data_IF_322076740870
#
_entry.id   IF_322076740870
#
_cell.length_a   1.000
_cell.length_b   1.000
_cell.length_c   1.000
_cell.angle_alpha   90.00
_cell.angle_beta   90.00
_cell.angle_gamma   90.00
#
_symmetry.space_group_name_H-M   'P 1'
#
loop_
_entity.id
_entity.type
_entity.pdbx_description
1 polymer ?
#
# COMPACT_ATOMS: atom_id res chain seq x y z
N UNK A 1 36.68 -4.42 11.06
CA UNK A 1 35.82 -3.30 11.87
C UNK A 1 35.23 -1.93 11.24
N UNK A 2 35.90 -1.08 10.43
CA UNK A 2 35.07 -0.12 9.27
C UNK A 2 33.84 -1.45 8.24
N UNK A 3 34.57 -2.14 7.77
CA UNK A 3 33.75 -3.33 7.22
C UNK A 3 32.63 -3.79 7.80
N UNK A 4 32.97 -4.22 8.70
CA UNK A 4 31.44 -4.87 9.79
C UNK A 4 30.30 -3.81 10.21
N UNK A 5 30.87 -2.79 10.47
CA UNK A 5 30.13 -1.63 10.33
C UNK A 5 29.05 -1.14 9.15
N UNK A 6 29.68 -1.18 8.31
CA UNK A 6 29.18 -1.27 6.87
C UNK A 6 28.07 -2.17 6.70
N UNK A 7 28.15 -3.38 7.29
CA UNK A 7 27.33 -4.65 6.66
C UNK A 7 26.22 -4.42 7.89
N UNK A 8 26.53 -4.06 9.07
CA UNK A 8 25.29 -4.15 9.80
C UNK A 8 24.29 -2.98 9.45
N UNK A 9 24.62 -1.79 9.15
CA UNK A 9 24.43 -0.66 8.59
C UNK A 9 22.97 -1.19 7.59
N UNK A 10 23.95 -1.55 6.49
CA UNK A 10 23.50 -2.20 5.05
C UNK A 10 22.36 -3.06 5.67
N UNK A 11 22.62 -4.18 6.74
CA UNK A 11 21.83 -4.95 7.03
C UNK A 11 20.31 -4.30 7.39
N UNK A 12 20.26 -3.41 8.27
CA UNK A 12 19.50 -2.46 8.89
C UNK A 12 18.61 -1.74 8.14
N UNK A 13 19.45 -1.24 7.14
CA UNK A 13 18.28 -0.56 6.51
C UNK A 13 17.31 -1.29 5.32
N UNK A 14 18.18 -2.40 5.23
CA UNK A 14 17.27 -3.67 4.62
C UNK A 14 16.05 -4.27 5.19
N UNK A 15 16.45 -4.64 6.10
CA UNK A 15 14.96 -4.98 7.50
C UNK A 15 14.13 -3.47 7.93
N UNK A 16 14.38 -2.37 7.82
CA UNK A 16 13.69 -1.13 8.21
C UNK A 16 12.80 -0.64 6.53
N UNK A 17 13.87 -1.07 5.84
CA UNK A 17 13.20 -1.04 4.18
C UNK A 17 11.71 -2.00 3.98
N UNK A 18 11.93 -2.87 4.47
CA UNK A 18 11.44 -4.43 4.32
C UNK A 18 10.13 -4.48 5.48
N UNK A 19 10.73 -3.40 6.39
CA UNK A 19 9.54 -3.44 7.45
C UNK A 19 7.84 -2.12 6.88
N UNK A 20 8.90 -1.27 6.43
CA UNK A 20 8.08 -0.20 6.17
C UNK A 20 7.35 -0.41 4.91
N UNK A 21 8.09 -0.89 3.67
CA UNK A 21 7.63 -1.33 3.28
C UNK A 21 6.40 -2.28 2.82
N UNK A 22 6.20 -3.33 3.48
CA UNK A 22 5.02 -4.46 4.13
C UNK A 22 4.27 -3.56 5.00
N UNK A 23 4.52 -2.77 5.87
CA UNK A 23 3.59 -1.65 6.28
C UNK A 23 2.70 -0.71 5.28
N UNK A 24 3.23 0.39 4.87
CA UNK A 24 2.57 0.90 3.97
C UNK A 24 1.28 0.03 2.62
N UNK A 25 2.19 -0.85 2.10
CA UNK A 25 1.57 -2.23 1.77
C UNK A 25 0.20 -2.39 2.34
N UNK A 26 0.60 -3.38 3.44
CA UNK A 26 -0.80 -3.44 3.72
C UNK A 26 -2.03 -2.73 4.22
N UNK A 27 -1.29 -1.11 4.51
CA UNK A 27 -2.65 -0.23 4.35
C UNK A 27 -2.67 -0.06 3.05
N UNK A 28 -2.21 0.36 1.57
CA UNK A 28 -2.66 0.13 0.41
C UNK A 28 -3.51 -0.49 0.13
N UNK A 29 -3.41 -1.62 -0.06
CA UNK A 29 -4.17 -2.80 -0.45
C UNK A 29 -5.37 -3.16 0.63
N UNK A 30 -5.61 -2.76 1.75
CA UNK A 30 -7.15 -2.81 2.55
C UNK A 30 -7.80 -1.78 1.93
N UNK A 31 -6.78 -0.43 2.27
CA UNK A 31 -8.02 1.17 1.63
C UNK A 31 -8.39 1.11 0.13
N UNK A 32 -7.36 0.34 -0.66
CA UNK A 32 -7.87 0.11 -2.20
C UNK A 32 -7.87 -0.40 -2.52
N UNK A 33 -8.74 -1.46 -2.33
CA UNK A 33 -9.53 -2.87 -3.26
C UNK A 33 -10.36 -2.35 -4.30
N UNK A 34 -10.95 -1.03 -4.24
CA UNK A 34 -11.55 -0.66 -5.30
C UNK A 34 -10.38 -0.12 -6.53
N UNK A 35 -10.49 -0.51 -7.48
CA UNK A 35 -9.60 0.11 -8.67
C UNK A 35 -10.19 1.35 -9.21
N UNK A 36 -9.38 1.87 -9.86
CA UNK A 36 -9.25 3.41 -10.34
C UNK A 36 -10.35 3.84 -9.60
N UNK A 37 -10.05 4.84 -8.62
CA UNK A 37 -10.65 5.94 -8.00
C UNK A 37 -12.50 6.07 -7.67
N UNK A 38 -12.79 4.65 -7.73
CA UNK A 38 -14.54 4.55 -8.10
C UNK A 38 -14.94 4.84 -6.93
N UNK A 39 -16.27 5.38 -6.55
CA UNK A 39 -17.29 5.36 -5.54
C UNK A 39 -17.61 4.47 -4.91
N UNK A 40 -17.91 3.79 -3.52
CA UNK A 40 -18.57 2.50 -2.87
C UNK A 40 -20.06 3.02 -3.03
N UNK A 41 -21.10 2.24 -2.98
CA UNK A 41 -22.61 2.06 -2.69
C UNK A 41 -22.99 1.02 -2.60
N UNK A 42 -23.81 1.11 -1.84
CA UNK A 42 -24.74 0.09 -1.23
C UNK A 42 -26.29 -0.07 -1.44
N UNK A 43 -27.05 -1.10 -2.11
CA UNK A 43 -28.78 -0.97 -1.79
C UNK A 43 -28.92 -1.14 -1.05
N UNK A 44 -29.92 -0.69 -0.35
CA UNK A 44 -30.66 -1.12 1.01
C UNK A 44 -31.08 -2.14 0.93
N UNK A 45 -32.19 -2.31 -0.39
CA UNK A 45 -32.85 -3.96 -0.52
C UNK A 45 -32.16 -4.56 -1.61
N UNK A 46 -31.88 -5.21 -1.73
CA UNK A 46 -31.30 -6.49 -2.55
C UNK A 46 -32.11 -7.81 -3.16
N UNK A 47 -33.22 -7.44 -3.40
CA UNK A 47 -34.15 -8.35 -4.08
C UNK A 47 -33.85 -8.89 -5.38
N UNK A 48 -33.86 -10.11 -5.82
CA UNK A 48 -33.41 -10.12 -7.41
C UNK A 48 -33.62 -9.56 -8.29
N UNK A 49 -35.49 -8.70 -8.09
CA UNK A 49 -36.05 -8.05 -9.06
C UNK A 49 -35.55 -6.49 -9.04
N UNK A 50 -34.71 -6.15 -7.68
CA UNK A 50 -34.00 -4.62 -7.82
C UNK A 50 -33.01 -4.82 -8.25
N UNK A 51 -32.24 -5.79 -8.19
CA UNK A 51 -30.80 -6.40 -9.08
C UNK A 51 -30.76 -6.17 -10.23
N UNK A 52 -31.83 -6.81 -10.61
CA UNK A 52 -32.22 -7.05 -12.22
C UNK A 52 -32.41 -5.70 -12.85
N UNK A 53 -33.58 -5.02 -12.34
CA UNK A 53 -33.40 -3.70 -12.82
C UNK A 53 -32.24 -2.75 -12.99
N UNK A 54 -31.85 -2.54 -11.22
CA UNK A 54 -30.43 -1.82 -11.18
C UNK A 54 -29.72 -2.42 -12.47
N UNK A 55 -29.12 -3.23 -12.56
CA UNK A 55 -28.25 -3.68 -13.82
C UNK A 55 -28.95 -3.30 -15.15
N UNK A 56 -30.06 -3.99 -15.32
CA UNK A 56 -30.61 -3.14 -16.79
C UNK A 56 -30.42 -1.76 -16.94
N UNK A 57 -30.78 -1.19 -15.97
CA UNK A 57 -30.72 0.65 -16.08
C UNK A 57 -29.59 1.32 -16.12
N UNK A 58 -28.68 0.58 -15.65
CA UNK A 58 -27.03 0.35 -15.48
C UNK A 58 -26.68 0.39 -17.05
N UNK A 59 -27.00 -0.75 -17.42
CA UNK A 59 -26.48 -1.43 -18.91
C UNK A 59 -26.55 -0.41 -20.09
N UNK A 60 -28.06 -0.59 -20.19
CA UNK A 60 -28.69 0.31 -21.32
C UNK A 60 -28.25 2.14 -20.91
N UNK A 61 -29.16 2.75 -20.04
CA UNK A 61 -28.60 4.47 -19.79
C UNK A 61 -27.07 4.74 -19.43
N UNK A 62 -25.97 3.98 -18.65
CA UNK A 62 -24.96 4.47 -18.16
C UNK A 62 -24.14 3.94 -18.82
N UNK A 63 -24.33 2.06 -20.15
CA UNK A 63 -23.24 1.74 -20.54
C UNK A 63 -21.10 2.31 -20.65
N UNK A 64 -20.98 3.35 -20.57
CA UNK A 64 -20.04 4.06 -20.84
C UNK A 64 -19.30 4.35 -19.18
N UNK A 65 -20.27 4.01 -18.27
CA UNK A 65 -19.47 4.20 -17.32
C UNK A 65 -18.80 2.95 -16.02
N UNK A 66 -18.28 3.09 -15.43
CA UNK A 66 -17.41 1.78 -14.80
C UNK A 66 -18.23 1.49 -13.97
N UNK A 67 -18.51 -0.02 -13.94
CA UNK A 67 -18.97 -0.59 -12.86
C UNK A 67 -18.19 -1.69 -11.60
N UNK A 68 -18.18 -2.02 -10.92
CA UNK A 68 -17.31 -3.19 -10.21
C UNK A 68 -17.91 -3.68 -9.28
N UNK A 69 -17.74 -5.30 -9.03
CA UNK A 69 -18.17 -5.86 -8.10
C UNK A 69 -17.03 -6.36 -6.70
N UNK A 70 -16.47 -6.55 -6.33
CA UNK A 70 -15.98 -7.30 -5.20
C UNK A 70 -15.51 -8.45 -4.68
N UNK A 71 -15.43 -9.67 -4.82
CA UNK A 71 -15.76 -11.13 -4.04
C UNK A 71 -14.07 -10.97 -3.22
N UNK A 72 -14.52 -11.76 -2.21
CA UNK A 72 -13.47 -12.03 -1.14
C UNK A 72 -13.08 -13.18 -1.04
N UNK A 73 -12.27 -14.23 -1.45
CA UNK A 73 -12.67 -15.51 -1.59
C UNK A 73 -10.78 -16.42 -0.77
N UNK A 74 -11.07 -16.76 0.30
CA UNK A 74 -9.99 -17.49 1.36
C UNK A 74 -9.67 -18.52 0.76
N UNK A 75 -8.27 -18.57 -0.45
CA UNK A 75 -7.77 -20.33 -0.42
C UNK A 75 -7.09 -20.39 0.58
N UNK A 76 -7.23 -22.11 0.02
CA UNK A 76 -6.58 -22.88 1.64
C UNK A 76 -5.21 -22.64 1.99
N UNK A 77 -4.41 -21.67 0.77
CA UNK A 77 -3.02 -21.48 0.89
C UNK A 77 -2.52 -20.03 1.21
N UNK A 78 -3.17 -19.54 2.37
CA UNK A 78 -3.32 -18.41 3.09
C UNK A 78 -2.95 -16.89 1.95
N UNK A 79 -3.57 -17.47 1.20
CA UNK A 79 -3.53 -15.63 -0.07
C UNK A 79 -5.16 -15.72 -0.50
N UNK A 80 -6.07 -14.36 -0.09
CA UNK A 80 -6.51 -13.55 -0.37
C UNK A 80 -6.76 -13.66 -1.75
N UNK A 81 -8.01 -14.46 -2.50
CA UNK A 81 -8.21 -13.62 -3.71
C UNK A 81 -9.16 -13.15 -3.78
N UNK A 82 -9.07 -11.83 -4.92
CA UNK A 82 -10.10 -11.25 -4.75
C UNK A 82 -10.95 -10.78 -6.26
N UNK A 83 -11.39 -11.80 -6.68
CA UNK A 83 -12.67 -11.35 -7.89
C UNK A 83 -13.61 -10.52 -7.82
N UNK A 84 -12.74 -9.63 -9.00
CA UNK A 84 -13.09 -8.54 -9.37
C UNK A 84 -13.92 -8.42 -10.75
N UNK A 85 -15.22 -8.28 -10.46
CA UNK A 85 -16.21 -8.44 -12.24
C UNK A 85 -16.14 -6.85 -12.53
N UNK A 86 -15.82 -7.14 -13.53
CA UNK A 86 -15.77 -5.14 -14.02
C UNK A 86 -16.98 -5.03 -15.23
N UNK A 87 -17.12 -4.31 -15.31
CA UNK A 87 -18.01 -3.25 -16.96
C UNK A 87 -17.67 -2.22 -16.90
N UNK A 88 -17.84 -1.77 -18.14
CA UNK A 88 -16.97 -2.85 -19.61
C UNK A 88 -15.57 -3.51 -18.92
N UNK A 89 -15.47 -4.57 -19.06
CA UNK A 89 -13.38 -4.79 -18.56
C UNK A 89 -12.51 -4.47 -19.36
N UNK A 90 -12.52 -4.22 -20.53
CA UNK A 90 -11.78 -3.06 -21.46
C UNK A 90 -11.50 -1.45 -21.16
N UNK A 91 -11.84 -1.42 -20.21
CA UNK A 91 -12.15 0.07 -19.66
C UNK A 91 -11.17 -0.03 -18.03
N UNK A 92 -11.50 -0.95 -17.85
CA UNK A 92 -10.22 -1.10 -16.21
C UNK A 92 -9.02 -1.91 -16.69
N UNK A 93 -7.51 -0.86 -16.12
CA UNK A 93 -6.32 -1.55 -15.48
C UNK A 93 -6.45 -2.52 -15.39
N UNK A 94 -6.12 -3.53 -15.75
CA UNK A 94 -5.51 -4.89 -15.07
C UNK A 94 -4.61 -5.18 -14.06
N UNK A 95 -4.62 -4.37 -12.78
CA UNK A 95 -3.70 -3.99 -11.47
C UNK A 95 -2.90 -5.26 -11.08
N UNK A 96 -2.23 -5.64 -10.56
CA UNK A 96 -2.30 -6.88 -9.46
C UNK A 96 -1.11 -6.11 -8.21
N UNK A 97 -1.89 -6.56 -6.95
CA UNK A 97 -1.49 -6.22 -5.62
C UNK A 97 0.30 -6.08 -5.90
N UNK A 98 0.89 -5.67 -5.15
CA UNK A 98 1.97 -5.67 -4.86
C UNK A 98 2.80 -6.79 -4.06
N UNK A 99 1.47 -6.75 -2.93
CA UNK A 99 1.05 -8.42 -1.77
C UNK A 99 1.52 -9.48 -2.91
N UNK A 100 2.39 -10.55 -2.78
CA UNK A 100 2.21 -11.83 -3.18
C UNK A 100 1.12 -12.48 -2.27
N UNK A 101 0.49 -12.07 -1.25
CA UNK A 101 -0.60 -12.47 -0.51
C UNK A 101 -1.51 -12.47 -0.85
N UNK A 102 -1.70 -11.68 -1.93
CA UNK A 102 -2.86 -11.03 -2.19
C UNK A 102 -2.85 -11.36 -4.05
N UNK A 103 -3.93 -11.64 -4.71
CA UNK A 103 -4.25 -11.95 -6.13
C UNK A 103 -5.42 -11.17 -6.60
N UNK A 104 -5.45 -10.60 -7.85
CA UNK A 104 -6.88 -9.88 -8.23
C UNK A 104 -6.91 -10.97 -9.52
N UNK A 105 -7.86 -11.61 -9.58
CA UNK A 105 -9.08 -12.14 -10.76
C UNK A 105 -9.69 -11.06 -11.30
N UNK A 106 -9.66 -10.63 -12.57
CA UNK A 106 -10.60 -9.80 -13.47
C UNK A 106 -11.51 -10.31 -14.15
N UNK A 107 -12.65 -10.38 -13.63
CA UNK A 107 -13.68 -11.07 -14.83
C UNK A 107 -14.49 -9.89 -15.27
N UNK A 108 -14.90 -10.20 -16.74
CA UNK A 108 -15.84 -9.50 -17.10
C UNK A 108 -17.50 -9.79 -16.85
N UNK A 109 -17.87 -8.55 -15.79
CA UNK A 109 -19.41 -8.84 -14.90
C UNK A 109 -20.67 -9.06 -15.93
N UNK A 110 -21.35 -10.31 -15.64
CA UNK A 110 -22.32 -10.72 -16.22
C UNK A 110 -23.57 -10.73 -15.20
N UNK A 111 -24.68 -10.47 -15.89
CA UNK A 111 -25.99 -10.10 -15.26
C UNK A 111 -26.09 -11.33 -14.09
N UNK A 112 -26.08 -12.43 -13.68
CA UNK A 112 -26.09 -13.66 -12.75
C UNK A 112 -24.72 -13.27 -11.57
N UNK A 113 -23.83 -12.76 -11.99
CA UNK A 113 -22.47 -12.39 -11.22
C UNK A 113 -23.36 -11.13 -10.14
N UNK A 114 -23.74 -10.10 -10.64
CA UNK A 114 -24.66 -8.84 -10.39
C UNK A 114 -25.77 -9.81 -9.21
N UNK A 115 -26.71 -10.15 -9.58
CA UNK A 115 -27.64 -10.35 -9.20
C UNK A 115 -27.54 -11.98 -7.72
N UNK A 116 -26.14 -12.12 -7.84
CA UNK A 116 -26.09 -12.80 -6.79
C UNK A 116 -25.45 -12.64 -5.89
N UNK A 117 -25.21 -10.87 -5.83
CA UNK A 117 -24.38 -9.83 -5.33
C UNK A 117 -25.21 -9.47 -4.12
N UNK A 118 -24.20 -8.80 -2.61
CA UNK A 118 -25.13 -8.23 -1.66
C UNK A 118 -25.20 -7.17 -2.10
N UNK A 119 -24.98 -6.26 -3.03
CA UNK A 119 -25.46 -5.22 -3.44
C UNK A 119 -24.71 -3.76 -3.10
N UNK A 120 -23.23 -4.42 -2.59
CA UNK A 120 -22.41 -3.48 -2.66
C UNK A 120 -21.61 -3.22 -4.16
N UNK A 121 -21.89 -2.09 -4.51
CA UNK A 121 -21.18 -2.29 -6.05
C UNK A 121 -20.36 -0.19 -5.97
N UNK A 122 -19.20 -0.83 -7.31
CA UNK A 122 -18.09 0.84 -7.21
C UNK A 122 -18.74 1.31 -8.47
N UNK A 123 -18.57 2.70 -8.55
CA UNK A 123 -19.10 3.10 -10.00
C UNK A 123 -18.65 4.05 -9.62
N UNK A 124 -18.06 5.13 -11.24
CA UNK A 124 -17.33 6.17 -11.35
C UNK A 124 -19.15 7.11 -11.46
N UNK A 125 -19.98 6.74 -11.72
CA UNK A 125 -21.34 7.04 -11.84
C UNK A 125 -21.18 8.82 -10.89
N UNK A 126 -21.59 9.94 -11.23
CA UNK A 126 -22.06 11.15 -10.55
C UNK A 126 -22.85 10.87 -9.33
N UNK A 127 -22.98 11.25 -8.27
CA UNK A 127 -24.05 11.60 -7.01
C UNK A 127 -25.43 11.71 -7.52
N UNK A 128 -25.78 12.48 -8.65
CA UNK A 128 -26.72 12.56 -9.01
C UNK A 128 -27.49 11.72 -10.17
N UNK A 129 -26.72 11.01 -10.97
CA UNK A 129 -27.39 10.01 -11.46
C UNK A 129 -27.62 8.90 -10.56
N UNK A 130 -26.87 8.37 -9.59
CA UNK A 130 -27.17 7.30 -8.20
C UNK A 130 -28.11 7.74 -8.03
N UNK A 131 -28.75 8.60 -7.46
CA UNK A 131 -30.24 9.65 -7.02
C UNK A 131 -31.44 9.23 -8.07
N UNK A 132 -30.59 9.33 -9.40
CA UNK A 132 -31.95 8.97 -10.35
C UNK A 132 -32.14 7.78 -10.04
N UNK A 133 -31.02 6.82 -10.37
CA UNK A 133 -31.17 4.86 -10.22
C UNK A 133 -32.22 4.74 -9.14
N UNK A 134 -31.82 5.39 -7.93
CA UNK A 134 -32.59 5.28 -6.91
C UNK A 134 -34.04 5.89 -6.79
N UNK A 135 -34.51 7.02 -7.44
CA UNK A 135 -35.89 7.18 -7.77
C UNK A 135 -36.36 6.39 -8.31
N UNK A 136 -35.66 5.62 -9.48
CA UNK A 136 -36.90 4.91 -10.68
C UNK A 136 -37.18 3.60 -9.96
N UNK A 137 -35.74 3.00 -8.89
CA UNK A 137 -36.09 1.71 -8.18
C UNK A 137 -37.06 1.89 -6.57
N UNK A 138 -37.10 3.20 -6.43
CA UNK A 138 -37.92 3.22 -5.24
C UNK A 138 -37.32 2.69 -3.89
N UNK A 139 -35.82 2.72 -4.12
CA UNK A 139 -35.14 2.18 -3.20
C UNK A 139 -33.71 2.78 -3.25
N UNK A 140 -33.63 3.15 -1.65
CA UNK A 140 -32.56 3.46 -1.04
C UNK A 140 -31.22 3.26 -1.46
N UNK A 141 -30.24 4.15 -2.04
CA UNK A 141 -28.44 3.83 -1.96
C UNK A 141 -27.55 4.89 -1.67
N UNK A 142 -27.20 4.30 -1.04
CA UNK A 142 -25.59 5.26 0.17
C UNK A 142 -24.66 4.65 0.16
N UNK A 143 -23.93 5.96 0.31
CA UNK A 143 -22.54 5.63 0.27
C UNK A 143 -22.12 4.42 0.90
N UNK A 144 -21.17 4.01 0.60
CA UNK A 144 -20.25 2.92 1.02
C UNK A 144 -19.07 3.30 0.99
N UNK A 145 -18.38 4.24 2.20
CA UNK A 145 -17.19 4.39 2.43
C UNK A 145 -15.98 2.92 2.98
N UNK A 146 -15.79 2.53 2.49
CA UNK A 146 -14.78 1.67 3.09
C UNK A 146 -14.06 2.78 4.43
N UNK A 147 -14.14 2.28 5.42
CA UNK A 147 -13.19 2.41 6.39
C UNK A 147 -11.87 2.32 6.15
N UNK A 148 -11.49 3.56 5.77
CA UNK A 148 -9.72 3.55 5.40
C UNK A 148 -9.09 3.21 6.86
N UNK A 149 -8.48 2.48 6.62
CA UNK A 149 -7.09 2.03 7.98
C UNK A 149 -6.59 3.62 8.25
N UNK A 150 -6.66 3.90 8.96
CA UNK A 150 -5.86 5.93 9.45
C UNK A 150 -4.26 5.13 8.97
N UNK A 151 -3.67 6.09 8.71
CA UNK A 151 -1.84 5.90 8.70
C UNK A 151 -1.74 6.25 9.90
N UNK A 152 -2.11 6.81 10.91
CA UNK A 152 -1.64 6.54 12.31
C UNK A 152 -1.81 4.79 13.03
N UNK A 153 -2.86 4.36 12.63
CA UNK A 153 -2.98 2.97 13.37
C UNK A 153 -1.73 2.01 13.04
N UNK A 154 -1.44 1.90 11.49
CA UNK A 154 -0.23 1.77 11.06
C UNK A 154 1.04 1.82 11.73
N UNK A 155 1.07 3.25 11.81
CA UNK A 155 2.29 3.74 11.92
C UNK A 155 2.49 3.05 13.74
N UNK A 156 1.59 3.23 14.68
CA UNK A 156 1.53 2.70 15.77
C UNK A 156 1.74 0.97 15.54
N UNK A 157 1.36 0.16 15.26
CA UNK A 157 0.95 -1.23 15.10
C UNK A 157 2.52 -1.29 14.71
N UNK A 158 3.66 -0.79 14.01
CA UNK A 158 5.26 -0.48 13.60
C UNK A 158 5.69 0.27 14.71
N UNK A 159 5.70 1.12 15.55
CA UNK A 159 6.15 1.88 16.15
C UNK A 159 7.64 1.19 17.04
N UNK A 160 6.78 0.22 17.41
CA UNK A 160 7.29 -1.19 18.02
C UNK A 160 8.49 -1.52 17.40
N UNK A 161 9.03 -1.97 16.41
CA UNK A 161 9.77 -2.13 15.24
C UNK A 161 10.59 -1.32 15.12
N UNK A 162 10.09 0.04 15.29
CA UNK A 162 11.08 0.97 14.40
C UNK A 162 12.15 1.24 15.79
N UNK A 163 11.10 1.37 16.81
CA UNK A 163 12.19 1.81 18.13
C UNK A 163 13.29 0.05 18.38
N UNK A 164 12.90 -0.76 18.10
CA UNK A 164 14.06 -1.96 18.27
C UNK A 164 14.93 -1.78 17.57
N UNK A 165 14.66 -0.94 16.19
CA UNK A 165 15.60 -1.11 15.30
C UNK A 165 16.73 0.46 15.68
N UNK A 166 16.05 1.19 16.14
CA UNK A 166 16.88 2.66 16.50
C UNK A 166 17.77 1.83 17.81
N UNK A 167 16.96 1.30 18.84
CA UNK A 167 18.11 0.59 20.03
C UNK A 167 19.01 0.04 19.06
N UNK A 168 18.92 -0.90 18.46
CA UNK A 168 19.90 -1.73 17.79
C UNK A 168 20.99 -0.70 16.95
N UNK A 169 20.40 -0.10 16.73
CA UNK A 169 21.86 0.85 15.32
C UNK A 169 22.33 1.80 16.54
N UNK A 170 21.64 2.51 17.83
CA UNK A 170 22.11 3.18 18.74
C UNK A 170 23.67 2.51 19.33
N UNK A 171 23.35 0.87 19.63
CA UNK A 171 24.16 0.14 20.31
C UNK A 171 25.54 -0.23 19.33
N UNK A 172 25.06 -0.56 17.97
CA UNK A 172 25.99 -0.79 16.77
C UNK A 172 27.05 0.75 16.77
N UNK A 173 26.09 1.90 17.28
CA UNK A 173 27.51 3.09 16.94
C UNK A 173 27.94 3.10 18.06
N UNK A 174 27.72 2.98 19.66
CA UNK A 174 28.30 2.63 20.72
C UNK A 174 29.52 1.73 20.57
N UNK A 175 29.20 0.70 20.03
CA UNK A 175 30.11 -0.02 19.79
C UNK A 175 31.69 0.61 18.82
N UNK A 176 31.01 0.99 17.55
CA UNK A 176 32.02 1.67 16.60
C UNK A 176 32.44 2.78 17.57
N UNK A 177 32.25 3.68 18.24
CA UNK A 177 32.79 4.39 19.06
C UNK A 177 34.26 4.44 19.95
N UNK A 178 33.49 3.00 20.59
CA UNK A 178 34.61 2.72 21.55
C UNK A 178 35.48 1.91 21.06
N UNK A 179 35.63 1.35 19.38
CA UNK A 179 36.69 1.26 18.93
C UNK A 179 37.61 2.60 17.94
N UNK A 180 36.67 3.47 18.15
CA UNK A 180 37.36 4.36 17.81
C UNK A 180 38.08 5.63 18.33
N UNK A 181 38.17 4.96 19.99
CA UNK A 181 38.32 6.07 21.12
C UNK A 181 40.14 6.17 20.78
N UNK A 182 41.10 5.17 20.46
CA UNK A 182 42.06 5.62 20.44
C UNK A 182 42.41 6.21 18.98
N UNK A 183 41.73 6.52 18.55
CA UNK A 183 42.18 7.49 16.88
C UNK A 183 41.65 8.59 17.47
N UNK A 184 40.29 8.64 18.39
CA UNK A 184 40.17 9.82 18.77
C UNK A 184 40.92 10.57 19.88
N UNK A 185 41.59 10.26 20.93
CA UNK A 185 42.27 10.64 21.67
C UNK A 185 43.62 10.84 21.09
N UNK A 186 44.01 10.21 19.81
CA UNK A 186 45.36 10.53 18.67
C UNK A 186 45.13 12.09 18.41
N UNK A 187 44.12 12.19 17.34
CA UNK A 187 43.39 13.48 16.46
C UNK A 187 43.24 14.59 18.41
N UNK A 188 43.00 14.51 19.24
CA UNK A 188 42.65 15.28 20.51
C UNK A 188 43.94 15.61 21.19
N UNK A 189 45.01 14.83 21.27
CA UNK A 189 46.57 14.99 21.31
C UNK A 189 46.62 16.25 20.02
N UNK A 190 46.71 16.05 19.06
CA UNK A 190 46.98 16.68 17.76
C UNK A 190 46.22 18.32 17.95
N UNK A 191 45.52 18.38 18.90
CA UNK A 191 45.02 19.62 19.14
C UNK A 191 43.42 19.80 18.36
N UNK A 192 43.05 18.77 17.57
CA UNK A 192 41.57 18.59 16.95
C UNK A 192 40.53 18.98 17.69
N UNK A 193 39.70 20.05 17.57
CA UNK A 193 38.21 19.97 18.75
C UNK A 193 37.61 18.86 18.66
N UNK A 194 36.97 18.76 20.02
CA UNK A 194 35.71 17.40 19.89
C UNK A 194 34.86 17.43 19.05
N UNK A 195 34.37 18.57 18.73
CA UNK A 195 33.11 18.59 17.79
C UNK A 195 33.94 18.48 16.11
N UNK A 196 34.82 19.37 15.99
CA UNK A 196 35.05 18.78 14.29
C UNK A 196 35.08 17.24 14.17
N UNK A 197 36.05 16.29 15.92
CA UNK A 197 36.35 14.83 15.47
C UNK A 197 34.71 14.24 15.25
N UNK A 198 33.86 15.00 16.22
CA UNK A 198 32.73 13.92 16.36
C UNK A 198 32.05 14.38 14.69
N UNK A 199 32.07 15.44 14.04
CA UNK A 199 31.38 15.69 12.86
C UNK A 199 31.74 14.99 11.83
N UNK A 200 32.90 14.96 11.94
CA UNK A 200 34.11 14.09 10.58
C UNK A 200 33.54 12.38 11.07
N UNK A 201 32.88 12.18 11.97
CA UNK A 201 32.84 10.95 12.14
C UNK A 201 30.95 10.39 12.07
N UNK A 202 30.77 11.23 12.20
CA UNK A 202 29.00 11.72 11.97
C UNK A 202 28.69 11.56 10.44
N UNK A 203 28.97 12.32 9.95
CA UNK A 203 29.40 12.69 8.19
C UNK A 203 29.12 11.67 7.70
N UNK A 204 30.38 10.89 8.21
CA UNK A 204 30.57 9.72 7.48
C UNK A 204 29.43 8.32 7.83
N UNK A 205 28.96 8.38 8.62
CA UNK A 205 28.27 7.51 8.82
C UNK A 205 26.58 8.10 8.33
N UNK A 206 26.49 9.09 8.09
CA UNK A 206 24.95 9.89 7.45
C UNK A 206 25.12 9.70 5.91
N UNK A 207 26.51 9.95 5.60
CA UNK A 207 26.59 9.89 4.25
C UNK A 207 26.56 8.21 3.37
N UNK A 208 27.08 7.10 4.27
CA UNK A 208 26.78 5.73 4.13
C UNK A 208 25.55 5.81 4.14
N UNK A 209 24.87 5.65 5.27
CA UNK A 209 23.37 5.49 5.39
C UNK A 209 22.92 6.18 4.47
N UNK A 210 23.05 7.46 3.81
CA UNK A 210 22.01 7.74 2.66
C UNK A 210 22.46 7.26 1.35
N UNK A 211 23.62 7.20 0.99
CA UNK A 211 23.60 6.34 -0.49
C UNK A 211 23.08 5.01 -0.17
N UNK A 212 23.22 4.38 0.95
CA UNK A 212 22.66 2.70 0.80
C UNK A 212 20.80 3.47 0.80
N UNK A 213 20.21 4.13 1.15
CA UNK A 213 19.07 4.05 0.99
C UNK A 213 18.11 4.66 -0.09
N UNK A 214 19.23 5.74 -0.64
CA UNK A 214 18.93 5.98 -1.75
C UNK A 214 19.05 4.73 -2.80
N UNK A 215 20.11 3.91 -2.87
CA UNK A 215 20.22 2.75 -4.06
C UNK A 215 19.27 1.94 -3.68
N UNK A 216 18.56 1.24 -2.36
CA UNK A 216 17.43 0.74 -2.11
C UNK A 216 16.04 1.10 -2.56
N UNK A 217 15.97 2.58 -1.75
CA UNK A 217 14.93 3.39 -2.92
C UNK A 217 14.86 2.84 -4.82
N UNK A 218 16.50 3.39 -5.39
CA UNK A 218 15.84 2.63 -6.83
C UNK A 218 15.42 1.31 -6.96
N UNK A 219 16.25 0.41 -6.19
CA UNK A 219 16.19 -1.12 -6.78
C UNK A 219 14.36 -1.24 -6.60
N UNK A 220 13.68 -0.67 -5.65
CA UNK A 220 12.76 -0.89 -4.79
C UNK A 220 11.45 -0.66 -6.12
N UNK A 221 11.99 0.70 -6.66
CA UNK A 221 11.42 1.30 -8.05
C UNK A 221 11.03 0.67 -9.13
N UNK A 222 12.59 0.25 -9.19
CA UNK A 222 12.84 -0.80 -10.25
C UNK A 222 12.51 -2.17 -10.28
N UNK A 223 11.94 -2.31 -9.39
CA UNK A 223 11.40 -3.99 -8.98
C UNK A 223 9.88 -3.62 -9.62
N UNK A 224 9.17 -2.96 -9.02
CA UNK A 224 7.85 -2.69 -8.62
C UNK A 224 7.65 -2.05 -10.44
N UNK A 225 8.41 -1.34 -11.15
CA UNK A 225 7.99 -0.96 -12.25
C UNK A 225 8.28 -2.40 -12.93
N UNK A 226 9.42 -2.90 -13.13
CA UNK A 226 9.56 -4.06 -13.91
C UNK A 226 8.37 -5.33 -13.61
N UNK A 227 7.99 -5.43 -12.49
CA UNK A 227 6.30 -6.43 -12.28
C UNK A 227 5.53 -6.07 -11.89
N UNK A 228 5.04 -4.47 -13.45
CA UNK A 228 3.84 -3.99 -13.59
C UNK A 228 3.03 -3.54 -12.36
N UNK A 229 3.49 -3.81 -10.88
CA UNK A 229 3.08 -3.64 -9.38
C UNK A 229 3.20 -2.43 -8.81
N UNK A 230 3.06 -1.27 -10.10
CA UNK A 230 3.41 0.40 -10.10
C UNK A 230 2.44 1.33 -10.98
N UNK A 231 2.32 2.14 -10.22
CA UNK A 231 1.44 2.61 -10.89
C UNK A 231 2.33 4.67 -10.89
N UNK A 232 2.89 4.72 -11.63
CA UNK A 232 3.18 6.48 -11.77
C UNK A 232 2.13 7.60 -11.84
N UNK A 233 0.98 7.01 -11.72
CA UNK A 233 -0.12 8.05 -12.12
C UNK A 233 -0.38 8.84 -10.52
N UNK A 234 0.80 8.98 -9.72
CA UNK A 234 0.28 9.46 -8.54
C UNK A 234 1.80 10.68 -8.69
#
# INVERSE_FOLDING_TARGET
MKKFLKIFIFLEVILFAYIFNTSIYNIYEKNNIATENLKGYVLEETSPEILDKFYTIFTEEYSQNKLELINNTLTSTDKSVYDLYCYPLNEFTQKQPISSSILFQYHELQKEDFLDSVGVFYTDLPANAIKEIASQLSVAINNFENDAIPYSMVLELNLLNFVILFIVLQIIYCIYTSYSLKKIGIKKSMGFSTIHILKEQITSVIKYFAVICLVLLFLLNLYYALTNRYDFSY
#
